data_IF_284387848963
#
_entry.id   IF_284387848963
#
_cell.length_a   1.000
_cell.length_b   1.000
_cell.length_c   1.000
_cell.angle_alpha   90.00
_cell.angle_beta   90.00
_cell.angle_gamma   90.00
#
_symmetry.space_group_name_H-M   'P 1'
#
loop_
_entity.id
_entity.type
_entity.pdbx_description
1 polymer ?
#
# COMPACT_ATOMS: atom_id res chain seq x y z
N UNK A 1 -52.28 -18.98 8.73
CA UNK A 1 -51.20 -17.71 9.44
C UNK A 1 -49.72 -17.33 8.79
N UNK A 2 -49.85 -17.82 7.44
CA UNK A 2 -48.41 -18.18 6.84
C UNK A 2 -47.83 -17.34 6.15
N UNK A 3 -48.40 -16.68 5.04
CA UNK A 3 -48.42 -15.35 4.28
C UNK A 3 -46.99 -14.48 4.82
N UNK A 4 -47.28 -14.02 6.05
CA UNK A 4 -46.54 -13.26 6.78
C UNK A 4 -45.24 -13.67 7.72
N UNK A 5 -45.20 -14.91 7.60
CA UNK A 5 -44.04 -15.82 8.15
C UNK A 5 -42.99 -16.28 7.13
N UNK A 6 -43.67 -16.54 5.32
CA UNK A 6 -42.99 -16.61 4.70
C UNK A 6 -42.07 -15.24 4.44
N UNK A 7 -42.65 -13.97 4.19
CA UNK A 7 -42.17 -12.67 3.46
C UNK A 7 -40.89 -12.42 4.84
N UNK A 8 -41.27 -12.62 6.26
CA UNK A 8 -40.00 -11.87 7.00
C UNK A 8 -38.54 -13.24 7.41
N UNK A 9 -38.79 -14.70 6.36
CA UNK A 9 -37.97 -15.14 6.07
C UNK A 9 -36.83 -14.61 4.93
N UNK A 10 -37.98 -14.46 4.04
CA UNK A 10 -37.23 -13.75 2.81
C UNK A 10 -36.13 -12.41 2.92
N UNK A 11 -37.13 -11.71 3.84
CA UNK A 11 -36.52 -10.68 4.29
C UNK A 11 -34.77 -10.49 5.05
N UNK A 12 -35.39 -11.64 6.31
CA UNK A 12 -34.08 -11.89 6.83
C UNK A 12 -33.17 -12.46 6.59
N UNK A 13 -33.15 -13.46 5.26
CA UNK A 13 -32.47 -14.21 4.37
C UNK A 13 -31.70 -13.11 3.35
N UNK A 14 -32.58 -12.15 2.58
CA UNK A 14 -31.87 -11.06 1.90
C UNK A 14 -31.06 -10.00 2.75
N UNK A 15 -31.41 -9.80 4.09
CA UNK A 15 -30.54 -9.06 5.09
C UNK A 15 -28.90 -9.55 5.34
N UNK A 16 -28.95 -10.95 5.51
CA UNK A 16 -28.29 -11.82 5.57
C UNK A 16 -27.11 -11.75 4.88
N UNK A 17 -27.67 -12.15 3.07
CA UNK A 17 -26.96 -11.68 2.31
C UNK A 17 -25.60 -10.88 1.64
N UNK A 18 -26.83 -9.25 1.98
CA UNK A 18 -26.30 -8.08 2.07
C UNK A 18 -25.42 -7.85 2.88
N UNK A 19 -25.40 -8.41 4.33
CA UNK A 19 -24.20 -8.34 5.21
C UNK A 19 -23.09 -9.18 4.77
N UNK A 20 -23.33 -10.64 4.37
CA UNK A 20 -21.92 -11.55 4.32
C UNK A 20 -21.05 -10.27 2.73
N UNK A 21 -21.97 -10.28 1.66
CA UNK A 21 -21.30 -9.32 0.45
C UNK A 21 -20.59 -8.43 1.18
N UNK A 22 -21.22 -7.58 2.14
CA UNK A 22 -20.65 -6.36 2.47
C UNK A 22 -19.18 -6.27 3.25
N UNK A 23 -19.24 -7.18 4.22
CA UNK A 23 -18.29 -7.92 5.28
C UNK A 23 -17.38 -8.41 3.83
N UNK A 24 -17.63 -9.41 3.47
CA UNK A 24 -16.99 -9.73 2.20
C UNK A 24 -15.64 -8.74 1.52
N UNK A 25 -16.55 -7.94 1.17
CA UNK A 25 -15.90 -7.14 -0.11
C UNK A 25 -15.49 -5.72 0.80
N UNK A 26 -15.64 -5.73 2.16
CA UNK A 26 -14.62 -4.58 2.84
C UNK A 26 -13.27 -5.76 3.28
N UNK A 27 -13.52 -6.81 3.67
CA UNK A 27 -12.28 -7.81 3.65
C UNK A 27 -11.32 -7.96 3.07
N UNK A 28 -11.76 -7.93 1.61
CA UNK A 28 -10.68 -8.48 0.43
C UNK A 28 -10.81 -7.11 0.09
N UNK A 29 -11.27 -5.70 0.11
CA UNK A 29 -10.66 -4.60 -0.32
C UNK A 29 -9.43 -4.14 0.85
N UNK A 30 -9.71 -4.24 2.21
CA UNK A 30 -8.37 -4.53 3.37
C UNK A 30 -7.33 -5.28 2.90
N UNK A 31 -7.30 -6.31 2.48
CA UNK A 31 -6.12 -7.47 2.16
C UNK A 31 -5.85 -6.90 1.33
N UNK A 32 -6.12 -6.91 0.20
CA UNK A 32 -5.59 -6.17 -1.36
C UNK A 32 -5.23 -4.71 -1.07
N UNK A 33 -5.50 -4.06 -0.34
CA UNK A 33 -4.00 -2.67 -0.38
C UNK A 33 -2.72 -2.79 -0.76
N UNK A 34 -2.31 -2.30 -1.50
CA UNK A 34 -1.03 -2.71 -1.49
C UNK A 34 -0.31 -1.20 -0.89
N UNK A 35 0.67 -1.45 -0.59
CA UNK A 35 1.43 -0.27 0.32
C UNK A 35 1.79 0.54 -1.01
N UNK A 36 1.46 1.98 -0.57
CA UNK A 36 1.95 2.82 -1.57
C UNK A 36 3.41 2.82 -2.00
N UNK A 37 3.84 2.75 -3.19
CA UNK A 37 5.28 2.82 -3.69
C UNK A 37 6.06 3.85 -3.23
N UNK A 38 7.11 3.70 -2.86
CA UNK A 38 8.27 4.44 -2.37
C UNK A 38 8.27 5.69 -3.27
N UNK A 39 8.60 5.44 -4.41
CA UNK A 39 8.89 6.21 -5.68
C UNK A 39 7.66 6.24 -6.45
N UNK A 40 7.43 7.45 -6.51
CA UNK A 40 6.76 8.10 -7.61
C UNK A 40 7.20 8.40 -8.97
N UNK A 41 7.08 7.98 -10.45
CA UNK A 41 7.75 8.15 -11.34
C UNK A 41 7.55 9.66 -11.70
N UNK A 42 6.56 10.15 -11.74
CA UNK A 42 6.21 11.53 -11.94
C UNK A 42 6.43 12.76 -10.95
N UNK A 43 6.65 12.53 -10.10
CA UNK A 43 7.17 13.14 -8.75
C UNK A 43 8.47 13.01 -8.01
N UNK A 44 9.69 14.01 -8.10
CA UNK A 44 10.87 13.45 -7.10
C UNK A 44 10.43 13.67 -5.58
N UNK A 45 10.67 12.78 -4.76
CA UNK A 45 10.61 12.42 -3.24
C UNK A 45 12.13 13.16 -2.75
N UNK A 46 12.13 13.69 -1.79
CA UNK A 46 12.88 13.94 -1.02
C UNK A 46 13.64 13.22 0.08
N UNK A 47 14.37 12.67 0.12
CA UNK A 47 15.15 11.93 0.88
C UNK A 47 15.93 12.13 2.22
N UNK A 48 15.85 12.16 3.33
CA UNK A 48 16.61 13.15 3.89
C UNK A 48 18.33 12.11 4.01
N UNK A 49 19.73 12.49 4.07
CA UNK A 49 20.94 12.28 4.07
C UNK A 49 21.11 11.45 5.51
N UNK A 50 21.05 10.47 6.17
CA UNK A 50 21.09 9.65 7.33
C UNK A 50 22.84 9.45 7.41
N UNK A 51 23.21 9.28 6.33
CA UNK A 51 24.91 8.34 6.73
C UNK A 51 25.38 9.22 5.33
N UNK A 52 26.54 9.71 5.30
CA UNK A 52 27.89 9.58 4.45
C UNK A 52 28.85 8.69 4.94
N UNK A 53 28.95 7.78 4.29
CA UNK A 53 31.25 6.55 4.72
C UNK A 53 31.64 7.33 3.39
N UNK A 54 32.64 7.43 3.47
CA UNK A 54 34.03 7.56 2.81
C UNK A 54 34.42 6.02 2.70
N UNK A 55 34.57 5.89 1.25
CA UNK A 55 35.12 4.31 1.32
C UNK A 55 36.90 4.58 0.41
N UNK A 56 36.91 5.30 0.06
CA UNK A 56 38.05 5.75 -0.82
C UNK A 56 38.44 7.40 -1.32
N UNK A 57 39.19 7.75 -1.44
CA UNK A 57 39.37 9.18 -2.08
C UNK A 57 38.43 9.76 -2.68
N UNK A 58 37.85 8.96 -4.04
CA UNK A 58 37.03 9.42 -4.69
C UNK A 58 35.50 8.63 -5.01
N UNK A 59 35.49 7.61 -4.03
CA UNK A 59 34.44 7.00 -3.59
C UNK A 59 33.54 6.95 -2.19
N UNK A 60 32.33 7.80 -2.01
CA UNK A 60 31.32 7.28 -0.93
C UNK A 60 30.38 6.85 -1.23
N UNK A 61 29.95 6.35 0.13
CA UNK A 61 28.50 5.47 0.16
C UNK A 61 27.35 6.62 1.13
N UNK A 62 26.43 6.75 0.32
CA UNK A 62 25.10 7.60 0.90
C UNK A 62 24.21 6.47 1.11
N UNK A 63 23.54 7.02 2.62
CA UNK A 63 22.69 6.06 3.24
C UNK A 63 21.55 7.21 3.55
N UNK A 64 20.37 6.89 2.87
CA UNK A 64 19.16 7.85 2.78
C UNK A 64 17.66 7.12 3.43
N UNK A 65 17.10 7.94 4.19
CA UNK A 65 16.24 8.00 5.21
C UNK A 65 14.92 7.44 4.34
N UNK A 66 13.90 6.04 4.04
CA UNK A 66 12.74 6.32 3.46
C UNK A 66 11.75 6.65 4.68
N UNK A 67 10.87 7.23 4.26
CA UNK A 67 9.28 8.31 4.41
C UNK A 67 8.74 7.13 5.62
N UNK A 68 8.96 5.74 5.72
CA UNK A 68 8.70 4.51 6.60
C UNK A 68 9.61 3.48 6.88
N UNK A 69 10.13 3.24 8.06
CA UNK A 69 11.16 1.98 8.18
C UNK A 69 10.70 0.47 7.63
N UNK A 70 9.62 0.45 7.37
CA UNK A 70 8.89 -0.78 6.76
C UNK A 70 9.24 -0.89 5.55
N UNK A 71 9.29 0.13 5.16
CA UNK A 71 8.57 0.81 3.37
C UNK A 71 9.79 0.40 2.63
N UNK A 72 9.94 -0.94 1.37
CA UNK A 72 11.28 -0.51 0.47
C UNK A 72 11.12 0.38 -0.92
N UNK A 73 12.27 0.39 -1.37
CA UNK A 73 12.27 1.22 -2.04
C UNK A 73 11.72 0.58 -3.58
N UNK A 74 11.41 -0.74 -3.45
CA UNK A 74 10.46 -1.34 -4.60
C UNK A 74 10.65 -1.03 -6.46
N UNK A 75 11.94 -0.55 -6.49
CA UNK A 75 12.39 -0.66 -8.08
C UNK A 75 12.46 -2.53 -8.44
N UNK A 76 11.90 -2.42 -9.36
CA UNK A 76 11.89 -3.81 -10.55
C UNK A 76 13.21 -4.08 -10.53
N UNK A 77 14.14 -5.26 -10.79
CA UNK A 77 15.18 -5.56 -11.04
C UNK A 77 15.55 -4.94 -12.73
N UNK A 78 17.00 -4.32 -13.34
CA UNK A 78 17.06 -4.34 -14.37
C UNK A 78 16.54 -2.44 -14.09
N UNK A 79 15.70 -1.75 -13.26
CA UNK A 79 15.42 -0.20 -13.23
C UNK A 79 16.54 0.29 -12.54
N UNK A 80 16.94 1.85 -13.03
CA UNK A 80 17.58 2.73 -12.15
C UNK A 80 16.78 4.16 -11.89
N UNK A 81 17.19 4.67 -11.05
CA UNK A 81 16.33 5.97 -10.38
C UNK A 81 17.29 7.29 -10.97
N UNK A 82 16.65 8.14 -10.73
CA UNK A 82 16.87 9.72 -11.16
C UNK A 82 16.95 10.42 -10.17
N UNK A 83 18.74 10.96 -9.73
CA UNK A 83 19.04 11.51 -8.69
C UNK A 83 18.64 12.88 -9.34
N UNK A 84 18.17 13.87 -8.20
CA UNK A 84 18.29 15.71 -8.64
C UNK A 84 19.00 16.11 -7.11
N UNK A 85 20.09 17.09 -7.52
CA UNK A 85 19.94 18.17 -6.43
C UNK A 85 19.57 19.24 -6.50
N UNK A 86 18.99 19.42 -5.12
CA UNK A 86 18.64 21.05 -5.04
C UNK A 86 19.29 21.88 -4.27
#
# INVERSE_FOLDING_TARGET
MDALQSRRIEAISIAVAVVAIGAGTAYYLYITRKPKPCLDPDNFKEFKLVKRTQLSHNVAKFRFELPTPDSVLGLPIGQHMSCRCV
#
